data_IF_107657626921
#
_entry.id   IF_107657626921
#
_cell.length_a   1.000
_cell.length_b   1.000
_cell.length_c   1.000
_cell.angle_alpha   90.00
_cell.angle_beta   90.00
_cell.angle_gamma   90.00
#
_symmetry.space_group_name_H-M   'P 1'
#
loop_
_entity.id
_entity.type
_entity.pdbx_description
1 polymer ?
#
# COMPACT_ATOMS: atom_id res chain seq x y z
N UNK A 1 2.54 -25.44 14.42
CA UNK A 1 2.00 -24.77 13.15
C UNK A 1 1.97 -23.60 13.38
N UNK A 2 2.79 -22.58 13.16
CA UNK A 2 2.29 -21.13 12.43
C UNK A 2 1.13 -21.14 11.74
N UNK A 3 0.19 -20.74 12.19
CA UNK A 3 -1.12 -20.66 11.16
C UNK A 3 -0.92 -19.18 10.20
N UNK A 4 -0.40 -19.50 8.63
CA UNK A 4 -0.04 -18.28 8.53
C UNK A 4 -1.42 -17.71 7.96
N UNK A 5 -1.55 -16.28 8.63
CA UNK A 5 -3.14 -15.44 8.14
C UNK A 5 -2.87 -15.22 7.11
N UNK A 6 -3.98 -15.30 6.27
CA UNK A 6 -4.48 -14.38 4.90
C UNK A 6 -4.04 -12.97 5.10
N UNK A 7 -3.30 -12.20 4.20
CA UNK A 7 -2.99 -11.13 4.29
C UNK A 7 -4.53 -9.97 4.09
N UNK A 8 -4.48 -8.90 5.02
CA UNK A 8 -6.02 -8.39 5.25
C UNK A 8 -6.01 -7.38 4.18
N UNK A 9 -7.33 -7.01 3.97
CA UNK A 9 -7.69 -6.25 2.75
C UNK A 9 -6.90 -5.33 2.65
N UNK A 10 -6.67 -4.11 3.36
CA UNK A 10 -5.53 -3.09 3.87
C UNK A 10 -4.16 -3.25 3.12
N UNK A 11 -4.01 -4.36 3.76
CA UNK A 11 -2.52 -5.01 3.07
C UNK A 11 -2.31 -5.25 1.28
N UNK A 12 -3.26 -6.08 0.97
CA UNK A 12 -3.49 -6.16 -0.27
C UNK A 12 -3.58 -4.90 -1.21
N UNK A 13 -4.31 -4.07 -0.89
CA UNK A 13 -4.91 -2.76 -1.31
C UNK A 13 -3.37 -1.77 -1.24
N UNK A 14 -2.47 -1.73 -0.15
CA UNK A 14 -1.43 -0.82 -0.49
C UNK A 14 -0.22 -1.81 -0.85
N UNK A 15 -0.38 -3.09 -1.85
CA UNK A 15 0.29 -3.90 -1.76
C UNK A 15 0.38 -3.66 -3.64
N UNK A 16 -1.03 -3.63 -4.21
CA UNK A 16 -1.68 -3.64 -5.05
C UNK A 16 -1.00 -1.75 -5.85
N UNK A 17 -1.19 -0.26 -4.82
CA UNK A 17 -0.51 0.78 -4.85
C UNK A 17 0.37 1.03 -5.43
N UNK A 18 1.06 0.13 -4.62
CA UNK A 18 2.84 0.08 -5.05
C UNK A 18 3.24 -0.69 -6.13
N UNK A 19 2.41 -1.49 -6.66
CA UNK A 19 2.67 -2.47 -8.10
C UNK A 19 2.80 -1.62 -9.00
N UNK A 20 1.52 -1.09 -9.04
CA UNK A 20 0.99 0.38 -9.85
C UNK A 20 2.29 1.73 -10.35
N UNK A 21 3.31 1.83 -9.04
CA UNK A 21 4.17 2.20 -8.79
C UNK A 21 5.37 1.90 -9.78
N UNK A 22 5.31 0.83 -10.26
CA UNK A 22 6.39 -0.27 -11.00
C UNK A 22 7.71 0.20 -10.60
N UNK A 23 8.29 0.03 -9.30
CA UNK A 23 9.28 0.07 -8.62
C UNK A 23 10.04 1.75 -8.51
N UNK A 24 8.93 2.38 -8.57
CA UNK A 24 9.17 3.84 -8.21
C UNK A 24 8.64 3.77 -6.55
N UNK A 25 9.49 4.97 -6.01
CA UNK A 25 9.48 5.66 -4.37
C UNK A 25 8.56 5.84 -4.60
N UNK A 26 7.33 5.35 -3.31
CA UNK A 26 6.28 6.22 -2.96
C UNK A 26 6.17 6.50 -1.67
N UNK A 27 5.95 7.57 -0.76
CA UNK A 27 6.14 8.30 0.14
C UNK A 27 4.69 7.75 1.31
N UNK A 28 4.47 7.67 2.32
CA UNK A 28 3.98 6.88 3.25
C UNK A 28 2.37 7.87 3.30
N UNK A 29 2.72 9.18 3.41
CA UNK A 29 1.47 10.08 3.62
C UNK A 29 0.68 9.59 1.60
N UNK A 30 1.00 9.64 0.81
CA UNK A 30 0.31 9.77 -0.11
C UNK A 30 -0.23 7.84 -0.85
N UNK A 31 0.57 7.12 -0.45
CA UNK A 31 0.20 5.75 -0.11
C UNK A 31 -1.15 5.71 0.67
N UNK A 32 -0.97 6.83 2.07
CA UNK A 32 -2.37 6.49 2.37
C UNK A 32 -3.41 6.77 1.99
N UNK A 33 -3.06 8.20 1.35
CA UNK A 33 -4.64 9.08 0.29
C UNK A 33 -5.10 7.61 -1.16
N UNK A 34 -4.01 7.12 -1.64
CA UNK A 34 -4.40 6.65 -2.67
C UNK A 34 -5.14 4.99 -1.96
N UNK A 35 -4.52 4.31 -1.12
CA UNK A 35 -5.33 3.13 -0.68
C UNK A 35 -6.32 3.42 -0.12
N UNK A 36 -6.78 4.42 0.39
CA UNK A 36 -8.15 4.93 1.25
C UNK A 36 -7.73 4.42 2.58
N UNK A 37 -5.99 4.36 3.25
CA UNK A 37 -5.88 3.79 4.43
C UNK A 37 -5.61 4.52 5.09
N UNK A 38 -6.50 4.59 6.57
CA UNK A 38 -6.17 5.61 7.66
C UNK A 38 -4.30 5.56 7.77
N UNK A 39 -3.48 6.49 8.41
CA UNK A 39 -2.17 6.72 8.94
C UNK A 39 -2.02 5.24 9.89
N UNK A 40 -2.68 5.41 11.12
CA UNK A 40 -2.66 4.69 12.10
C UNK A 40 -2.75 3.07 11.92
N UNK A 41 -3.43 2.77 10.48
CA UNK A 41 -3.27 1.57 9.87
C UNK A 41 -1.94 0.89 9.15
N UNK A 42 -1.81 2.51 8.34
CA UNK A 42 -0.67 2.00 7.34
C UNK A 42 0.34 1.83 7.76
N UNK A 43 1.05 3.16 8.69
CA UNK A 43 2.23 2.53 9.20
C UNK A 43 2.78 1.75 9.91
N UNK A 44 1.53 1.08 10.93
CA UNK A 44 1.94 -0.19 11.25
C UNK A 44 2.42 -1.56 10.54
N UNK A 45 1.24 -1.38 8.94
CA UNK A 45 1.86 -1.86 8.10
C UNK A 45 2.69 -1.72 7.15
N UNK A 46 3.21 -0.72 6.75
CA UNK A 46 4.17 -0.80 6.41
C UNK A 46 5.53 -1.44 6.97
N UNK A 47 6.17 -0.83 7.95
CA UNK A 47 6.98 -1.36 9.24
C UNK A 47 6.68 -2.84 8.98
N UNK A 48 5.68 -3.81 9.48
CA UNK A 48 5.97 -5.02 9.38
C UNK A 48 6.34 -5.83 8.14
N UNK A 49 5.44 -4.95 7.20
CA UNK A 49 5.89 -5.61 5.61
C UNK A 49 7.79 -5.59 5.10
N UNK A 50 8.35 -4.64 5.16
CA UNK A 50 9.75 -4.18 5.68
C UNK A 50 10.22 -4.91 6.63
N UNK A 51 9.94 -4.98 7.30
CA UNK A 51 10.72 -6.35 8.33
C UNK A 51 10.70 -7.47 8.03
N UNK A 52 9.40 -8.05 7.32
CA UNK A 52 9.64 -9.17 6.13
C UNK A 52 10.21 -9.37 4.57
N UNK A 53 10.69 -8.01 4.58
CA UNK A 53 11.71 -8.23 3.56
C UNK A 53 10.52 -8.16 2.13
N UNK A 54 9.64 -7.33 2.22
CA UNK A 54 8.55 -7.31 1.37
C UNK A 54 8.77 -5.79 0.67
N UNK A 55 8.67 -4.70 1.68
CA UNK A 55 9.42 -3.34 1.33
C UNK A 55 11.04 -3.32 1.50
N UNK A 56 11.02 -1.98 0.52
CA UNK A 56 12.52 -1.46 0.66
C UNK A 56 12.20 -0.03 1.51
N UNK A 57 12.79 0.52 2.17
CA UNK A 57 12.34 1.69 2.63
C UNK A 57 13.60 2.45 2.63
N UNK A 58 13.45 4.64 2.51
CA UNK A 58 14.65 4.78 2.90
C UNK A 58 14.33 5.97 2.94
N UNK A 59 15.19 6.81 3.46
CA UNK A 59 14.77 8.28 4.23
C UNK A 59 15.26 9.17 3.09
N UNK A 60 14.36 10.02 2.24
CA UNK A 60 14.37 10.61 0.98
C UNK A 60 14.46 11.60 1.89
N UNK A 61 15.41 12.97 1.16
CA UNK A 61 15.69 13.97 1.05
C UNK A 61 14.95 15.11 0.51
N UNK A 62 14.43 16.17 1.26
CA UNK A 62 13.41 16.69 0.79
C UNK A 62 14.00 17.62 0.05
N UNK A 63 12.93 17.97 -1.19
CA UNK A 63 13.77 19.46 -2.33
C UNK A 63 13.32 20.41 -0.98
N UNK A 64 14.26 21.21 -0.73
CA UNK A 64 14.09 22.52 0.40
C UNK A 64 12.93 22.71 1.10
N UNK A 65 13.45 22.58 2.30
CA UNK A 65 12.71 23.37 3.52
C UNK A 65 11.98 22.08 3.82
N UNK A 66 11.53 21.14 3.56
CA UNK A 66 10.66 20.11 4.41
C UNK A 66 11.53 19.47 4.87
N UNK A 67 11.13 18.50 5.70
CA UNK A 67 10.75 17.42 6.71
C UNK A 67 11.43 15.96 5.85
N UNK A 68 12.33 15.19 6.17
CA UNK A 68 13.17 14.06 5.53
C UNK A 68 11.83 13.47 5.80
N UNK A 69 11.21 12.47 5.10
CA UNK A 69 9.98 11.73 4.19
C UNK A 69 10.67 10.16 4.18
N UNK A 70 9.87 9.52 4.80
CA UNK A 70 10.03 7.86 4.58
C UNK A 70 9.45 7.68 2.62
N UNK A 71 10.13 7.26 2.17
CA UNK A 71 9.56 6.15 0.76
C UNK A 71 10.04 5.01 0.79
N UNK A 72 8.63 4.15 -0.07
CA UNK A 72 8.70 2.56 0.32
C UNK A 72 8.74 2.07 -1.21
N UNK A 73 9.26 1.14 -1.70
CA UNK A 73 8.94 0.41 -2.76
C UNK A 73 9.02 -1.23 -2.39
N UNK A 74 7.91 -1.79 -3.37
CA UNK A 74 7.75 -3.38 -3.29
C UNK A 74 9.96 -3.71 -3.58
N UNK A 75 10.12 -4.75 -2.92
CA UNK A 75 11.34 -5.77 -3.28
C UNK A 75 10.59 -7.07 -4.41
N UNK A 76 11.75 -7.57 -4.96
CA UNK A 76 11.45 -8.59 -5.57
C UNK A 76 10.19 -9.57 -5.46
N UNK A 77 10.47 -9.95 -3.84
CA UNK A 77 9.51 -10.66 -3.16
C UNK A 77 8.15 -10.03 -2.82
N UNK A 78 7.94 -8.90 -2.85
CA UNK A 78 6.80 -7.84 -2.57
C UNK A 78 5.97 -8.05 -3.90
N UNK A 79 6.74 -8.10 -4.88
CA UNK A 79 6.29 -8.14 -6.41
C UNK A 79 5.44 -8.92 -6.15
N UNK A 80 6.48 -10.45 -6.12
CA UNK A 80 5.23 -11.36 -6.44
C UNK A 80 4.53 -11.79 -5.10
N UNK A 81 4.69 -11.23 -3.92
CA UNK A 81 3.57 -11.03 -3.09
C UNK A 81 2.10 -10.62 -3.57
N UNK A 82 2.40 -9.08 -4.13
CA UNK A 82 1.47 -8.44 -4.41
C UNK A 82 0.47 -9.01 -5.89
N UNK A 83 1.35 -9.49 -6.34
CA UNK A 83 0.72 -10.12 -7.58
C UNK A 83 0.57 -11.65 -6.88
N UNK A 84 0.38 -12.57 -6.49
CA UNK A 84 -0.40 -13.39 -5.74
C UNK A 84 -1.47 -13.07 -4.77
N UNK A 85 -2.12 -11.84 -4.35
CA UNK A 85 -2.95 -11.74 -3.59
C UNK A 85 -2.79 -9.87 -4.23
N UNK A 86 -4.00 -9.76 -5.53
CA UNK A 86 -4.50 -8.88 -5.57
C UNK A 86 -6.02 -8.49 -4.54
N UNK A 87 -5.87 -7.33 -4.80
CA UNK A 87 -7.34 -6.86 -3.77
C UNK A 87 -8.76 -7.65 -4.71
N UNK A 88 -9.11 -7.75 -3.29
CA UNK A 88 -10.58 -8.63 -3.68
C UNK A 88 -11.16 -7.18 -4.99
N UNK A 89 -12.00 -7.95 -5.57
CA UNK A 89 -13.10 -6.74 -6.32
C UNK A 89 -13.91 -6.34 -5.25
N UNK A 90 -14.22 -5.19 -5.61
CA UNK A 90 -14.83 -4.24 -4.78
C UNK A 90 -16.18 -5.19 -5.10
N UNK A 91 -17.11 -5.17 -4.09
CA UNK A 91 -18.56 -5.55 -4.28
C UNK A 91 -18.89 -5.12 -5.22
N UNK A 92 -19.41 -4.75 -6.45
CA UNK A 92 -19.82 -4.06 -7.66
C UNK A 92 -21.41 -3.18 -6.64
N UNK A 93 -20.90 -2.13 -6.20
CA UNK A 93 -21.98 -1.17 -5.13
C UNK A 93 -23.02 -0.79 -6.63
N UNK A 94 -24.01 -1.27 -6.88
CA UNK A 94 -25.53 -0.77 -7.52
C UNK A 94 -25.30 0.61 -7.64
N UNK A 95 -24.76 1.21 -9.00
CA UNK A 95 -25.02 2.17 -9.62
C UNK A 95 -26.48 2.73 -9.05
N UNK A 96 -26.55 3.52 -8.25
CA UNK A 96 -27.78 4.31 -8.01
C UNK A 96 -27.92 5.36 -8.83
N UNK A 97 -28.87 5.19 -10.11
CA UNK A 97 -28.99 6.12 -10.64
C UNK A 97 -29.53 6.99 -9.86
N UNK A 98 -29.17 8.55 -9.92
CA UNK A 98 -29.78 9.80 -9.30
C UNK A 98 -31.05 10.04 -10.54
N UNK A 99 -32.18 9.60 -10.16
CA UNK A 99 -33.47 10.46 -11.09
C UNK A 99 -33.17 11.58 -10.32
N UNK A 100 -32.82 12.55 -11.14
CA UNK A 100 -32.75 13.95 -11.06
C UNK A 100 -34.44 14.41 -11.58
N UNK A 101 -35.55 14.32 -10.19
CA UNK A 101 -36.85 15.15 -10.70
C UNK A 101 -36.50 16.30 -11.18
#
# INVERSE_FOLDING_TARGET
>A
MPRTRALSPHARIVLAVLLEAEGRWSHGYELARRAGVRSGTLYPLLIRLEAQGYLAAEWQQPAAGRPPRHAYRLTAAGVDLARANPPAPAPATGRRAEVML
#
